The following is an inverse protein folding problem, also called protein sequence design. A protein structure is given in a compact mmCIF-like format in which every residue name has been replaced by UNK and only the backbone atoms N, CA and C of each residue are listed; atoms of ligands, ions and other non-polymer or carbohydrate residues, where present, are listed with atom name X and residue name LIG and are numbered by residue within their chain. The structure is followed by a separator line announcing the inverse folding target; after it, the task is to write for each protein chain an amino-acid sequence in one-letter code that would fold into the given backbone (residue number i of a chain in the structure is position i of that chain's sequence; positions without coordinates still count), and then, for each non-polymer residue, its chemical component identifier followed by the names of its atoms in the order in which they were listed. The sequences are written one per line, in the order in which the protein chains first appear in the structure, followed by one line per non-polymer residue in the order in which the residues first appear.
data_IF_052645153622
#
_entry.id   IF_052645153622
#
_cell.length_a   1.000
_cell.length_b   1.000
_cell.length_c   1.000
_cell.angle_alpha   90.00
_cell.angle_beta   90.00
_cell.angle_gamma   90.00
#
_symmetry.space_group_name_H-M   'P 1'
#
loop_
_entity.id
_entity.type
_entity.pdbx_description
1 polymer ?
#
# COMPACT_ATOMS: atom_id res chain seq x y z
N UNK A 1 -22.15 -19.58 17.09
CA UNK A 1 -21.41 -18.62 16.80
C UNK A 1 -20.71 -17.70 17.20
N UNK A 2 -18.97 -18.31 16.60
CA UNK A 2 -17.82 -17.77 16.74
C UNK A 2 -18.23 -16.27 17.23
N UNK A 3 -17.74 -16.12 18.65
CA UNK A 3 -17.32 -15.15 19.39
C UNK A 3 -16.47 -14.32 18.25
N UNK A 4 -16.73 -12.79 18.06
CA UNK A 4 -16.00 -12.38 17.40
C UNK A 4 -15.11 -11.13 17.62
N UNK A 5 -13.74 -11.94 18.11
CA UNK A 5 -12.63 -11.07 19.66
C UNK A 5 -11.89 -9.82 18.49
N UNK A 6 -11.51 -8.95 19.41
CA UNK A 6 -11.41 -7.48 19.17
C UNK A 6 -9.04 -8.62 19.70
N UNK A 7 -8.68 -7.90 18.27
CA UNK A 7 -6.92 -8.01 18.59
C UNK A 7 -6.40 -6.84 18.52
N UNK A 8 -5.52 -6.56 19.13
CA UNK A 8 -4.64 -5.31 19.04
C UNK A 8 -3.36 -5.71 19.12
N UNK A 9 -2.70 -5.14 17.79
CA UNK A 9 -1.05 -6.12 17.63
C UNK A 9 -0.73 -4.81 17.08
N UNK A 10 0.73 -4.59 17.36
CA UNK A 10 1.86 -3.68 16.51
C UNK A 10 2.96 -4.98 16.15
N UNK A 11 2.74 -4.62 15.04
CA UNK A 11 4.08 -5.54 13.80
C UNK A 11 5.24 -4.33 13.75
N UNK A 12 6.41 -4.53 13.90
CA UNK A 12 7.46 -3.91 13.53
C UNK A 12 7.81 -4.60 12.22
N UNK A 13 8.33 -3.90 11.45
CA UNK A 13 9.10 -4.12 9.89
C UNK A 13 10.16 -3.64 9.61
N UNK A 14 10.92 -4.33 9.23
CA UNK A 14 12.43 -4.17 9.05
C UNK A 14 12.41 -4.03 7.56
N UNK A 15 11.74 -4.44 6.47
CA UNK A 15 11.33 -4.38 5.00
C UNK A 15 10.01 -4.78 4.78
N UNK A 16 9.98 -3.71 3.49
CA UNK A 16 8.64 -3.41 2.84
C UNK A 16 7.74 -4.78 2.30
N UNK A 17 8.43 -5.80 1.93
CA UNK A 17 7.81 -7.14 1.73
C UNK A 17 7.47 -7.68 3.00
N UNK A 18 7.92 -7.41 4.36
CA UNK A 18 7.11 -7.74 5.53
C UNK A 18 5.41 -7.23 5.78
N UNK A 19 5.62 -5.73 5.43
CA UNK A 19 4.42 -5.42 5.18
C UNK A 19 3.38 -5.59 4.52
N UNK A 20 3.73 -6.37 2.97
CA UNK A 20 2.87 -6.83 2.12
C UNK A 20 2.47 -8.25 3.11
N UNK A 21 3.10 -9.15 3.84
CA UNK A 21 2.88 -10.44 3.88
C UNK A 21 1.94 -10.57 5.44
N UNK A 22 2.15 -8.91 6.68
CA UNK A 22 1.18 -8.47 7.39
C UNK A 22 -0.37 -7.81 6.82
N UNK A 23 -0.32 -7.79 5.50
CA UNK A 23 -1.54 -7.46 4.65
C UNK A 23 -2.30 -8.52 4.62
N UNK A 24 -1.82 -9.83 4.71
CA UNK A 24 -2.62 -10.79 3.91
C UNK A 24 -3.88 -11.32 3.33
N UNK A 25 -4.28 -10.23 3.81
CA UNK A 25 -5.76 -10.14 3.06
C UNK A 25 -7.02 -9.24 1.87
N UNK A 26 -5.34 -8.57 1.29
CA UNK A 26 -5.09 -8.68 -0.01
C UNK A 26 -3.86 -8.88 -0.78
N UNK A 27 -4.18 -9.06 -2.15
CA UNK A 27 -2.37 -9.04 -2.75
C UNK A 27 -2.08 -7.81 -2.97
N UNK A 28 -0.96 -7.62 -2.24
CA UNK A 28 -0.26 -6.51 -2.43
C UNK A 28 1.53 -6.43 -2.63
N UNK A 29 2.26 -5.38 -3.78
CA UNK A 29 3.50 -5.45 -3.95
C UNK A 29 3.34 -4.10 -3.60
N UNK A 30 4.86 -4.17 -2.53
CA UNK A 30 5.51 -3.55 -2.06
C UNK A 30 6.92 -3.36 -2.49
N UNK A 31 7.31 -2.25 -2.76
CA UNK A 31 8.60 -1.98 -3.26
C UNK A 31 9.08 -0.61 -2.72
N UNK A 32 10.22 -0.74 -2.17
CA UNK A 32 11.08 0.42 -1.66
C UNK A 32 11.84 1.30 -2.81
N UNK A 33 11.49 2.64 -2.91
CA UNK A 33 12.13 2.86 -3.90
C UNK A 33 13.06 4.27 -3.48
N UNK A 34 13.48 4.33 -2.40
CA UNK A 34 14.09 5.22 -1.96
C UNK A 34 15.21 4.86 -0.90
N UNK A 35 16.79 5.12 -1.20
CA UNK A 35 17.73 4.53 -0.43
C UNK A 35 17.04 4.87 1.25
N UNK A 36 17.79 3.98 1.77
CA UNK A 36 17.83 3.95 3.96
C UNK A 36 17.33 2.25 3.99
N UNK A 37 17.68 2.27 5.29
CA UNK A 37 17.08 1.07 6.03
C UNK A 37 16.16 1.60 6.43
N UNK A 38 15.39 0.06 5.79
CA UNK A 38 13.43 0.35 6.19
C UNK A 38 13.34 0.00 7.64
N UNK A 39 12.56 0.96 8.11
CA UNK A 39 12.13 0.66 9.55
C UNK A 39 10.82 1.61 9.22
N UNK A 40 9.66 0.96 9.51
CA UNK A 40 8.66 0.96 9.86
C UNK A 40 7.65 0.29 10.78
N UNK A 41 6.43 0.25 11.29
CA UNK A 41 5.29 -0.69 12.11
C UNK A 41 3.94 -0.51 11.25
N UNK A 42 3.19 -1.37 11.57
CA UNK A 42 1.83 -1.46 11.57
C UNK A 42 1.33 -1.71 12.84
N UNK A 43 0.22 -1.17 13.30
CA UNK A 43 -0.71 -0.83 14.37
C UNK A 43 -1.83 -1.23 14.20
N UNK A 44 -2.69 -2.47 14.43
CA UNK A 44 -4.07 -2.93 13.97
C UNK A 44 -4.85 -3.31 14.96
N UNK A 45 -5.66 -2.93 15.03
CA UNK A 45 -7.09 -3.41 15.83
C UNK A 45 -7.93 -3.97 14.49
N UNK A 46 -8.29 -5.17 15.00
CA UNK A 46 -9.11 -6.22 14.46
C UNK A 46 -10.37 -6.94 14.85
N UNK A 47 -11.42 -6.55 14.34
CA UNK A 47 -12.44 -7.10 14.51
C UNK A 47 -13.24 -7.47 13.09
N UNK A 48 -14.05 -9.04 13.11
CA UNK A 48 -14.85 -9.43 11.89
C UNK A 48 -15.42 -8.24 10.93
N UNK A 49 -16.53 -7.39 11.14
CA UNK A 49 -16.47 -6.46 10.76
C UNK A 49 -16.23 -4.90 10.05
N UNK A 50 -14.96 -4.64 11.03
CA UNK A 50 -14.40 -3.43 10.55
C UNK A 50 -12.98 -3.01 11.40
N UNK A 51 -12.00 -3.02 10.70
CA UNK A 51 -10.19 -3.25 11.13
C UNK A 51 -9.82 -1.57 10.84
N UNK A 52 -8.77 -1.10 11.93
CA UNK A 52 -8.37 -0.25 11.75
C UNK A 52 -6.80 -0.13 11.82
N UNK A 53 -6.05 -0.30 10.64
CA UNK A 53 -5.03 -0.04 10.70
C UNK A 53 -4.50 1.30 10.23
N UNK A 54 -3.11 1.64 11.35
CA UNK A 54 -1.70 2.54 11.27
C UNK A 54 -0.80 2.31 10.76
N UNK A 55 -0.35 2.82 9.84
CA UNK A 55 1.11 2.24 9.00
C UNK A 55 1.55 3.75 9.21
N UNK A 56 3.35 3.37 9.57
CA UNK A 56 3.98 4.36 8.95
C UNK A 56 5.34 3.60 8.88
N UNK A 57 6.41 4.57 7.57
CA UNK A 57 7.69 3.56 7.29
C UNK A 57 8.41 5.38 7.36
N UNK A 58 9.75 4.84 7.04
CA UNK A 58 10.91 5.90 7.24
C UNK A 58 11.45 6.33 5.52
N UNK A 59 11.22 4.85 4.53
CA UNK A 59 11.54 5.00 3.17
C UNK A 59 10.64 5.33 2.61
N UNK A 60 10.62 6.10 1.03
CA UNK A 60 9.38 6.11 0.11
C UNK A 60 9.27 4.47 -0.63
N UNK A 61 7.80 4.19 -0.20
CA UNK A 61 7.61 2.88 -1.24
C UNK A 61 6.58 2.84 -2.65
N UNK A 62 6.54 2.37 -2.87
CA UNK A 62 5.28 2.01 -4.14
C UNK A 62 4.39 0.89 -3.78
N UNK A 63 2.91 1.15 -3.47
CA UNK A 63 2.48 0.12 -3.18
C UNK A 63 1.44 0.04 -4.27
N UNK A 64 1.24 -1.10 -4.95
CA UNK A 64 -0.27 -1.91 -5.51
C UNK A 64 -0.93 -3.00 -5.48
N UNK A 65 -1.94 -3.23 -5.76
CA UNK A 65 -2.43 -4.18 -5.53
C UNK A 65 -4.14 -4.20 -6.04
N UNK A 66 -4.65 -4.74 -5.28
CA UNK A 66 -6.32 -5.04 -5.76
C UNK A 66 -7.15 -5.29 -4.71
N UNK A 67 -8.28 -4.67 -4.27
CA UNK A 67 -8.90 -4.79 -2.54
C UNK A 67 -9.81 -6.23 -3.04
N UNK A 68 -9.92 -6.88 -2.05
CA UNK A 68 -10.89 -8.23 -2.12
C UNK A 68 -12.23 -8.42 -2.43
N UNK A 69 -12.89 -9.48 -2.58
CA UNK A 69 -14.23 -9.10 -3.24
C UNK A 69 -15.28 -8.69 -2.10
N UNK A 70 -14.93 -8.69 -0.74
CA UNK A 70 -15.95 -8.78 0.26
C UNK A 70 -15.56 -7.16 0.90
N UNK A 71 -14.48 -6.70 0.94
CA UNK A 71 -14.15 -5.55 1.90
C UNK A 71 -13.77 -4.05 1.07
N UNK A 72 -14.07 -3.01 1.91
CA UNK A 72 -13.65 -1.78 0.70
C UNK A 72 -12.99 -1.46 1.91
N UNK A 73 -11.97 -0.20 1.35
CA UNK A 73 -11.07 0.52 2.19
C UNK A 73 -11.70 1.79 2.54
N UNK A 74 -11.75 2.90 3.82
CA UNK A 74 -11.68 4.11 3.96
C UNK A 74 -10.14 4.53 4.40
N UNK A 75 -9.87 5.31 3.63
CA UNK A 75 -7.98 5.31 4.16
C UNK A 75 -7.69 7.07 4.25
N UNK A 76 -7.10 7.39 4.92
CA UNK A 76 -6.41 9.06 5.07
C UNK A 76 -4.86 8.92 5.27
N UNK A 77 -4.22 10.27 5.45
CA UNK A 77 -2.92 10.23 5.89
C UNK A 77 -3.11 11.32 7.07
N UNK A 78 -2.36 10.53 7.93
CA UNK A 78 -2.24 11.78 9.38
C UNK A 78 -1.53 12.32 9.20
N UNK A 79 -0.04 12.00 8.82
CA UNK A 79 0.99 13.11 8.30
C UNK A 79 1.58 12.93 6.89
N UNK A 80 1.13 13.71 5.80
CA UNK A 80 1.13 13.78 4.57
C UNK A 80 2.27 14.43 3.69
N UNK A 81 3.04 14.15 3.54
CA UNK A 81 4.36 15.18 2.55
C UNK A 81 3.79 15.83 0.98
N UNK A 82 4.17 16.21 0.31
CA UNK A 82 3.62 16.64 -1.30
C UNK A 82 3.36 15.70 -2.32
N UNK A 83 4.58 14.91 -1.91
CA UNK A 83 4.86 14.07 -3.30
C UNK A 83 3.77 12.99 -3.14
N UNK A 84 2.99 12.95 -1.84
CA UNK A 84 1.75 11.26 -1.63
C UNK A 84 1.12 11.63 -3.03
N UNK A 85 0.99 10.31 -3.27
CA UNK A 85 -0.03 9.70 -4.29
C UNK A 85 -0.77 8.76 -4.41
N UNK A 86 -2.38 9.30 -4.42
CA UNK A 86 -2.93 8.14 -4.46
C UNK A 86 -3.71 7.45 -5.93
N UNK A 87 -3.00 7.23 -6.58
CA UNK A 87 -3.32 6.71 -7.95
C UNK A 87 -2.97 8.30 -8.69
N UNK A 88 -3.86 8.77 -9.93
CA UNK A 88 -3.85 9.45 -10.36
C UNK A 88 -3.68 11.59 -9.63
N UNK A 89 -4.07 10.90 -8.12
CA UNK A 89 -4.32 11.87 -7.39
C UNK A 89 -3.43 12.20 -6.62
N UNK A 90 -2.90 13.80 -6.14
CA UNK A 90 -2.70 14.09 -5.13
C UNK A 90 -3.80 14.78 -3.35
N UNK A 91 -3.56 14.44 -2.74
CA UNK A 91 -4.39 14.48 -1.93
C UNK A 91 -4.26 15.46 -1.14
N UNK A 92 -5.32 16.38 -0.80
CA UNK A 92 -5.45 17.33 0.14
C UNK A 92 -5.56 16.37 1.63
N UNK A 93 -4.53 17.79 2.84
CA UNK A 93 -4.77 16.89 4.14
C UNK A 93 -5.84 16.49 4.69
N UNK A 94 -7.22 16.72 4.18
CA UNK A 94 -8.45 16.81 4.73
C UNK A 94 -9.30 15.67 3.81
N UNK A 95 -8.53 15.17 2.70
CA UNK A 95 -8.81 14.03 1.77
C UNK A 95 -9.26 12.30 2.31
N UNK A 96 -9.91 11.58 2.54
CA UNK A 96 -10.46 10.47 2.46
C UNK A 96 -10.82 9.85 1.08
N UNK A 97 -10.42 8.38 1.08
CA UNK A 97 -10.42 8.20 0.32
C UNK A 97 -11.41 6.44 0.03
N UNK A 98 -11.95 6.45 -0.32
CA UNK A 98 -13.14 5.19 -0.46
C UNK A 98 -12.76 4.42 -2.02
N UNK A 99 -11.91 3.01 -1.61
CA UNK A 99 -11.48 2.53 -2.32
C UNK A 99 -12.34 0.98 -2.35
N UNK A 100 -13.49 0.75 -3.08
CA UNK A 100 -14.31 -0.28 -3.21
C UNK A 100 -13.76 -1.57 -2.92
N UNK A 101 -14.75 -2.95 -3.15
CA UNK A 101 -14.11 -4.03 -3.02
C UNK A 101 -13.84 -4.07 -4.88
N UNK A 102 -12.87 -4.96 -5.01
CA UNK A 102 -12.37 -5.74 -6.27
C UNK A 102 -12.21 -4.35 -6.98
N UNK A 103 -11.07 -3.15 -6.36
CA UNK A 103 -10.56 -2.45 -6.89
C UNK A 103 -9.40 -2.19 -6.73
N UNK A 104 -8.61 -1.84 -7.89
CA UNK A 104 -7.24 -1.88 -8.27
C UNK A 104 -6.68 -0.62 -7.55
N UNK A 105 -5.17 -0.66 -6.96
CA UNK A 105 -4.65 0.52 -6.50
C UNK A 105 -3.68 0.94 -6.91
N UNK A 106 -2.89 2.12 -6.90
CA UNK A 106 -1.85 2.31 -6.74
C UNK A 106 -1.25 3.38 -5.74
N UNK A 107 -0.06 3.33 -5.22
CA UNK A 107 0.33 4.57 -3.80
C UNK A 107 1.66 4.80 -4.06
N UNK A 108 1.76 6.07 -3.99
CA UNK A 108 2.75 6.80 -3.68
C UNK A 108 3.14 7.24 -2.43
N UNK A 109 3.85 6.06 -1.42
CA UNK A 109 3.46 6.76 -0.07
C UNK A 109 5.41 7.13 0.00
N UNK A 110 5.62 8.63 0.40
CA UNK A 110 7.02 8.84 0.95
C UNK A 110 7.41 8.19 1.98
N UNK A 111 8.48 8.62 2.39
CA UNK A 111 9.28 8.18 3.58
C UNK A 111 8.64 9.26 4.63
N UNK A 112 8.38 8.57 6.07
CA UNK A 112 7.80 9.51 7.40
C UNK A 112 6.71 9.68 6.84
N UNK A 113 5.57 9.32 5.72
CA UNK A 113 4.21 9.70 5.79
C UNK A 113 3.33 8.73 6.72
N UNK A 114 2.25 9.04 7.46
CA UNK A 114 1.32 8.29 8.23
C UNK A 114 -0.29 7.81 7.93
N UNK A 115 -0.30 6.69 7.67
CA UNK A 115 -1.77 6.46 6.91
C UNK A 115 -2.12 5.66 7.93
N UNK A 116 -3.82 5.79 7.80
CA UNK A 116 -4.71 5.60 8.73
C UNK A 116 -5.76 4.58 7.23
N UNK A 117 -6.08 3.34 7.74
CA UNK A 117 -7.26 2.99 6.64
C UNK A 117 -8.08 1.58 7.70
N UNK A 118 -9.74 2.07 6.76
CA UNK A 118 -10.13 1.50 7.75
C UNK A 118 -10.56 0.28 6.78
N UNK A 119 -11.09 -1.21 7.63
CA UNK A 119 -11.20 -2.43 6.57
C UNK A 119 -12.38 -2.88 6.77
N UNK A 120 -13.45 -2.90 5.80
CA UNK A 120 -15.02 -2.93 5.96
C UNK A 120 -15.81 -3.67 5.24
N UNK A 121 -16.51 -4.90 5.45
CA UNK A 121 -17.71 -5.25 5.02
C UNK A 121 -18.02 -4.73 4.08
N UNK A 122 -17.79 -4.27 2.86
CA UNK A 122 -18.63 -3.32 1.76
C UNK A 122 -20.03 -3.49 2.18
N UNK A 123 -20.73 -4.19 1.58
CA UNK A 123 -22.11 -4.60 1.47
C UNK A 123 -22.63 -3.98 3.01
N UNK A 124 -22.07 -4.06 4.46
CA UNK A 124 -22.82 -3.84 5.96
C UNK A 124 -22.28 -2.24 5.73
N UNK A 125 -21.47 -1.82 4.98
CA UNK A 125 -21.21 0.14 4.79
C UNK A 125 -21.81 0.27 4.18
N UNK A 126 -22.42 0.15 3.22
CA UNK A 126 -23.37 0.62 2.55
C UNK A 126 -24.54 0.22 2.86
N UNK A 127 -25.10 -0.80 3.29
CA UNK A 127 -26.82 -1.26 4.11
C UNK A 127 -26.63 0.34 4.71
N UNK A 128 -26.08 0.42 5.82
CA UNK A 128 -25.75 1.73 6.73
C UNK A 128 -25.83 2.87 6.32
N UNK A 129 -24.87 2.94 5.46
CA UNK A 129 -24.75 4.66 4.35
C UNK A 129 -25.89 4.87 3.50
N UNK A 130 -26.27 3.99 2.77
CA UNK A 130 -28.45 3.90 2.53
C UNK A 130 -29.19 4.45 3.42
N UNK A 131 -29.08 3.59 4.68
CA UNK A 131 -30.16 4.16 5.69
C UNK A 131 -29.79 5.24 6.30
N UNK A 132 -28.81 6.18 6.36
CA UNK A 132 -28.43 7.80 6.34
C UNK A 132 -29.04 8.32 5.45
N UNK A 133 -28.72 7.99 4.09
CA UNK A 133 -28.62 8.68 3.33
C UNK A 133 -29.18 8.22 2.08
N UNK A 134 -30.45 7.82 1.56
CA UNK A 134 -30.77 6.82 0.50
C UNK A 134 -30.18 7.28 -0.79
N UNK A 135 -29.94 8.66 -1.16
CA UNK A 135 -29.54 9.53 -2.20
C UNK A 135 -28.73 9.48 -3.00
N UNK A 136 -27.59 9.67 -1.87
CA UNK A 136 -26.07 9.36 -2.02
C UNK A 136 -25.45 8.05 -2.36
N UNK A 137 -26.18 6.99 -1.97
CA UNK A 137 -25.54 5.92 -2.04
C UNK A 137 -26.48 4.95 -2.60
N UNK A 138 -27.57 5.04 -3.32
CA UNK A 138 -27.89 4.09 -4.32
C UNK A 138 -27.62 3.67 -5.10
N UNK A 139 -26.81 4.01 -5.77
CA UNK A 139 -25.31 3.04 -6.44
C UNK A 139 -24.32 2.74 -5.43
N UNK A 140 -23.79 1.57 -6.29
CA UNK A 140 -22.40 0.97 -5.39
C UNK A 140 -21.17 1.95 -5.67
N UNK A 141 -20.50 2.38 -5.13
CA UNK A 141 -19.09 2.80 -5.86
C UNK A 141 -18.24 1.68 -6.75
N UNK A 142 -17.87 2.30 -8.05
CA UNK A 142 -16.91 0.96 -9.14
C UNK A 142 -15.80 1.34 -8.65
N UNK A 143 -15.14 2.03 -8.49
CA UNK A 143 -13.78 2.71 -8.33
C UNK A 143 -13.28 3.56 -7.00
N UNK A 144 -12.37 4.04 -7.49
CA UNK A 144 -11.24 4.65 -6.05
C UNK A 144 -12.46 6.33 -6.32
N UNK A 145 -13.02 6.47 -5.36
CA UNK A 145 -13.49 7.93 -4.59
C UNK A 145 -12.93 9.04 -3.43
N UNK A 146 -12.71 10.05 -4.36
CA UNK A 146 -11.77 10.94 -3.15
C UNK A 146 -12.95 12.04 -2.72
N UNK A 147 -13.08 12.05 -1.08
CA UNK A 147 -13.87 12.48 -0.45
C UNK A 147 -13.35 13.93 -0.04
N UNK A 148 -13.32 15.51 -0.17
CA UNK A 148 -13.17 16.13 0.99
C UNK A 148 -13.59 16.50 2.08
N UNK A 149 -13.33 15.79 3.58
CA UNK A 149 -14.30 15.87 4.44
C UNK A 149 -14.36 17.74 4.86
N UNK A 150 -15.22 17.46 5.05
CA UNK A 150 -15.88 19.06 5.73
C UNK A 150 -15.60 19.42 7.24
N UNK A 151 -15.40 18.33 7.93
CA UNK A 151 -14.82 18.09 9.27
C UNK A 151 -14.26 16.79 9.29
N UNK A 152 -12.76 16.74 9.36
CA UNK A 152 -12.07 15.08 9.91
C UNK A 152 -11.66 15.00 10.98
N UNK A 153 -11.53 16.42 12.17
CA UNK A 153 -11.19 16.47 13.34
C UNK A 153 -11.48 15.13 14.52
N UNK A 154 -13.01 15.21 14.45
CA UNK A 154 -13.91 13.86 14.81
C UNK A 154 -13.01 12.74 14.80
N UNK A 155 -12.74 12.35 13.94
CA UNK A 155 -12.19 10.76 13.21
C UNK A 155 -10.99 11.11 13.23
N UNK A 156 -9.99 12.16 13.15
CA UNK A 156 -8.40 12.03 13.83
C UNK A 156 -8.46 11.84 14.98
N UNK A 157 -9.12 12.41 16.22
CA UNK A 157 -9.46 12.33 17.27
C UNK A 157 -9.75 10.76 17.89
N UNK A 158 -11.00 10.95 17.21
CA UNK A 158 -11.13 8.81 17.78
C UNK A 158 -9.98 8.02 17.18
N UNK A 159 -9.17 8.09 16.07
CA UNK A 159 -8.15 7.06 15.99
C UNK A 159 -6.89 7.64 16.74
N UNK A 160 -6.87 8.55 16.87
CA UNK A 160 -5.67 8.95 17.92
C UNK A 160 -6.22 8.29 19.37
N UNK A 161 -7.45 8.10 19.34
CA UNK A 161 -7.35 7.27 21.08
C UNK A 161 -7.38 5.84 20.91
N UNK A 162 -7.72 5.72 19.81
CA UNK A 162 -7.55 3.66 19.26
C UNK A 162 -6.11 3.57 19.43
N UNK A 163 -5.21 4.77 18.53
CA UNK A 163 -3.72 4.57 18.31
C UNK A 163 -2.95 4.45 19.90
N UNK A 164 -3.65 5.01 21.08
CA UNK A 164 -3.04 5.03 22.13
C UNK A 164 -3.84 4.07 23.14
N UNK A 165 -4.31 3.10 22.47
CA UNK A 165 -5.34 1.99 23.29
C UNK A 165 -4.07 0.77 24.01
N UNK A 166 -3.94 0.28 25.25
CA UNK A 166 -2.86 -0.22 25.10
C UNK A 166 -3.03 -2.03 24.67
N UNK A 167 -1.75 -2.76 24.32
CA UNK A 167 -2.00 -4.29 23.45
C UNK A 167 -2.62 -4.79 24.54
N UNK A 168 -3.53 -5.48 24.07
CA UNK A 168 -4.78 -6.14 24.04
C UNK A 168 -4.14 -7.94 23.16
N UNK A 169 -3.58 -9.02 24.03
CA UNK A 169 -4.21 -10.39 23.57
C UNK A 169 -4.80 -10.82 23.26
N UNK A 170 -5.21 -11.69 22.44
CA UNK A 170 -7.02 -12.81 22.70
C UNK A 170 -7.42 -13.28 24.23
N UNK A 171 -6.49 -12.93 25.15
CA UNK A 171 -7.01 -13.63 26.19
C UNK A 171 -7.16 -12.19 27.40
N UNK A 172 -6.91 -11.03 27.25
CA UNK A 172 -6.51 -9.91 28.14
C UNK A 172 -7.83 -9.09 28.48
N UNK A 173 -8.70 -9.47 27.44
CA UNK A 173 -10.27 -8.54 28.01
C UNK A 173 -11.33 -9.45 27.53
N UNK A 174 -12.26 -8.81 28.82
CA UNK A 174 -13.56 -9.47 28.84
C UNK A 174 -14.45 -9.51 27.98
N UNK A 175 -15.04 -10.63 27.31
CA UNK A 175 -16.05 -10.43 26.39
C UNK A 175 -16.84 -9.03 25.45
N UNK A 176 -17.23 -7.90 26.91
CA UNK A 176 -18.08 -7.15 27.06
C UNK A 176 -17.86 -5.89 25.92
N UNK A 177 -16.59 -5.90 25.92
CA UNK A 177 -16.66 -4.33 25.35
C UNK A 177 -16.09 -4.60 23.92
N UNK A 178 -16.25 -5.66 22.99
CA UNK A 178 -15.72 -5.70 21.75
C UNK A 178 -16.33 -5.29 21.00
N UNK A 179 -17.93 -5.57 20.64
CA UNK A 179 -19.36 -5.33 20.17
C UNK A 179 -19.32 -3.73 19.88
N UNK A 180 -18.99 -2.54 21.24
CA UNK A 180 -19.28 -1.12 21.22
C UNK A 180 -18.07 -0.52 20.52
N UNK A 181 -16.94 -0.94 20.53
CA UNK A 181 -15.82 -0.49 20.16
C UNK A 181 -15.71 -0.56 18.19
N UNK A 182 -16.17 -1.90 17.75
CA UNK A 182 -16.60 -2.16 16.71
C UNK A 182 -17.23 -1.24 16.02
N UNK A 183 -18.93 -0.75 16.83
CA UNK A 183 -19.76 -0.20 16.47
C UNK A 183 -19.48 1.15 16.39
N UNK A 184 -18.72 1.44 17.34
CA UNK A 184 -17.96 3.16 17.07
C UNK A 184 -16.85 3.55 15.77
N UNK A 185 -16.43 2.39 15.66
CA UNK A 185 -15.16 2.40 14.53
C UNK A 185 -15.94 2.65 13.23
N UNK A 186 -17.62 1.88 12.98
CA UNK A 186 -18.72 2.07 12.32
C UNK A 186 -18.90 3.09 12.17
N UNK A 187 -19.31 3.74 13.08
CA UNK A 187 -20.24 5.00 13.04
C UNK A 187 -18.96 6.03 12.86
N UNK A 188 -18.29 5.99 13.64
CA UNK A 188 -17.42 7.49 12.93
C UNK A 188 -16.92 7.10 11.55
N UNK A 189 -16.94 6.65 10.72
CA UNK A 189 -16.73 6.03 9.68
C UNK A 189 -17.89 7.02 9.00
N UNK A 190 -19.08 6.01 9.18
CA UNK A 190 -20.16 6.62 8.24
C UNK A 190 -20.38 8.51 8.89
N UNK A 191 -20.15 8.70 9.45
CA UNK A 191 -20.41 10.23 9.64
C UNK A 191 -19.04 10.43 8.86
N UNK A 192 -18.07 10.21 8.65
CA UNK A 192 -16.69 10.80 7.90
C UNK A 192 -17.55 10.93 6.66
N UNK A 193 -18.01 9.89 6.53
CA UNK A 193 -18.25 9.78 4.87
C UNK A 193 -19.24 10.62 4.10
N UNK A 194 -20.57 10.56 5.47
CA UNK A 194 -21.85 12.04 5.03
C UNK A 194 -21.84 13.02 5.35
N UNK A 195 -20.44 13.34 5.89
CA UNK A 195 -20.15 14.77 6.04
C UNK A 195 -19.24 14.94 5.26
N UNK A 196 -18.97 14.35 4.24
CA UNK A 196 -17.66 14.76 3.50
C UNK A 196 -18.69 15.17 1.68
N UNK A 197 -18.28 15.71 0.92
CA UNK A 197 -18.33 15.66 -0.57
C UNK A 197 -17.46 15.02 -1.47
N UNK A 198 -18.14 14.38 -2.49
CA UNK A 198 -17.30 14.50 -3.26
C UNK A 198 -16.29 15.45 -4.20
N UNK A 199 -15.02 14.70 -4.22
CA UNK A 199 -13.88 15.79 -4.96
C UNK A 199 -13.95 15.45 -6.41
N UNK A 200 -14.21 16.79 -7.54
CA UNK A 200 -14.86 16.36 -8.52
C UNK A 200 -13.59 16.62 -9.41
N UNK A 201 -12.68 16.04 -9.46
CA UNK A 201 -11.48 15.93 -9.96
C UNK A 201 -11.36 16.43 -12.01
N UNK A 202 -12.68 15.85 -12.21
CA UNK A 202 -12.58 15.48 -13.92
C UNK A 202 -12.46 16.66 -14.68
N UNK A 203 -12.38 17.73 -14.31
CA UNK A 203 -11.97 18.88 -15.40
C UNK A 203 -10.88 19.55 -15.54
N UNK A 204 -10.14 18.92 -14.68
CA UNK A 204 -8.10 19.44 -14.58
C UNK A 204 -7.53 18.44 -15.96
N UNK A 205 -6.96 19.41 -16.68
CA UNK A 205 -6.64 18.66 -17.52
C UNK A 205 -4.89 17.99 -16.90
N UNK A 206 -4.41 18.60 -16.51
CA UNK A 206 -3.43 17.62 -15.26
C UNK A 206 -3.69 16.44 -15.04
N UNK A 207 -5.35 15.78 -14.50
CA UNK A 207 -5.65 14.60 -13.88
C UNK A 207 -5.34 13.67 -15.34
N UNK A 208 -5.94 14.21 -16.71
CA UNK A 208 -5.98 13.52 -17.57
C UNK A 208 -4.63 13.04 -18.33
N UNK A 209 -3.28 13.81 -17.81
CA UNK A 209 -2.47 13.63 -17.69
C UNK A 209 -1.65 12.62 -17.35
N UNK A 210 -1.99 12.69 -16.02
CA UNK A 210 -1.49 11.74 -14.63
C UNK A 210 -1.74 10.53 -14.64
N UNK A 211 -3.48 10.59 -15.31
CA UNK A 211 -3.91 9.32 -15.78
C UNK A 211 -3.54 8.31 -16.50
N UNK A 212 -2.96 9.01 -17.75
CA UNK A 212 -2.46 8.69 -18.74
C UNK A 212 -0.94 7.80 -18.33
N UNK A 213 -0.17 8.61 -17.67
CA UNK A 213 1.42 8.58 -17.43
C UNK A 213 1.08 7.17 -16.18
N UNK A 214 0.30 7.23 -15.27
CA UNK A 214 -0.19 6.25 -14.20
C UNK A 214 -0.59 4.85 -15.37
N UNK A 215 -1.50 4.70 -15.95
CA UNK A 215 -1.87 3.59 -17.35
C UNK A 215 -0.24 3.10 -17.97
N UNK A 216 0.74 4.07 -18.22
CA UNK A 216 1.57 3.45 -18.91
C UNK A 216 2.64 2.65 -17.73
N UNK A 217 2.80 3.44 -16.40
CA UNK A 217 3.72 2.52 -14.97
C UNK A 217 2.91 1.41 -14.89
N UNK A 218 1.42 1.40 -14.91
CA UNK A 218 0.80 0.25 -14.58
C UNK A 218 0.96 -0.95 -15.73
N UNK A 219 0.77 -0.54 -16.74
CA UNK A 219 1.10 -1.64 -17.62
C UNK A 219 2.33 -2.19 -18.04
N UNK A 220 3.62 -1.32 -17.66
CA UNK A 220 4.53 -1.80 -18.14
C UNK A 220 4.93 -2.69 -16.37
N UNK A 221 4.59 -2.27 -15.25
CA UNK A 221 4.84 -2.50 -14.07
C UNK A 221 4.31 -4.34 -14.44
N UNK A 222 2.73 -4.73 -14.44
CA UNK A 222 2.42 -5.88 -14.78
C UNK A 222 3.44 -6.69 -16.21
N UNK A 223 3.52 -6.04 -17.13
CA UNK A 223 4.41 -6.72 -17.31
C UNK A 223 5.39 -7.32 -16.81
N UNK A 224 6.15 -6.50 -16.51
CA UNK A 224 7.51 -6.88 -15.47
C UNK A 224 7.42 -8.20 -14.70
N UNK A 225 6.30 -7.66 -14.07
CA UNK A 225 5.79 -9.03 -13.11
C UNK A 225 5.67 -10.04 -13.85
N UNK A 226 5.28 -10.60 -15.09
CA UNK A 226 4.82 -11.23 -15.62
C UNK A 226 6.01 -11.65 -16.67
N UNK A 227 6.94 -11.54 -16.76
CA UNK A 227 8.03 -11.73 -17.34
C UNK A 227 9.39 -12.46 -16.59
N UNK A 228 9.09 -11.74 -14.58
CA UNK A 228 9.86 -11.79 -13.76
C UNK A 228 9.25 -13.42 -13.06
N UNK A 229 8.18 -13.53 -13.40
CA UNK A 229 7.33 -14.88 -12.85
C UNK A 229 7.65 -15.97 -14.11
N UNK A 230 8.23 -15.46 -15.22
CA UNK A 230 8.98 -16.49 -16.21
C UNK A 230 10.45 -16.41 -15.93
N UNK A 231 11.36 -15.89 -14.49
CA UNK A 231 12.57 -15.67 -14.71
C UNK A 231 13.30 -15.04 -16.19
N UNK A 232 12.07 -13.80 -16.78
CA UNK A 232 13.08 -13.26 -17.47
C UNK A 232 12.94 -11.64 -16.98
N UNK A 233 13.97 -11.65 -17.74
CA UNK A 233 14.35 -9.61 -17.39
C UNK A 233 14.56 -8.90 -18.61
N UNK A 234 13.52 -8.29 -18.69
CA UNK A 234 13.51 -6.81 -19.82
C UNK A 234 13.93 -6.22 -20.08
N UNK A 235 14.33 -5.61 -21.06
CA UNK A 235 14.87 -4.42 -21.23
C UNK A 235 13.69 -3.34 -21.63
N UNK A 236 14.60 -2.22 -21.57
CA UNK A 236 13.60 -0.64 -21.89
C UNK A 236 12.80 -1.26 -23.62
N UNK A 237 13.46 -1.75 -24.41
CA UNK A 237 13.65 -2.01 -25.50
C UNK A 237 12.40 -2.61 -25.91
N UNK A 238 12.41 -4.17 -25.26
CA UNK A 238 11.59 -5.34 -25.43
C UNK A 238 10.41 -4.19 -24.32
N UNK A 239 10.16 -3.72 -23.30
CA UNK A 239 9.15 -3.10 -22.91
C UNK A 239 8.44 -2.17 -23.91
N UNK A 240 8.73 -1.04 -24.76
CA UNK A 240 8.76 -0.93 -25.68
C UNK A 240 7.75 -0.99 -26.71
N UNK A 241 8.75 -1.71 -27.29
CA UNK A 241 8.27 -3.07 -28.69
C UNK A 241 6.81 -4.14 -28.10
N UNK A 242 6.66 -4.56 -26.81
CA UNK A 242 5.99 -5.57 -26.69
C UNK A 242 4.16 -4.17 -26.44
N UNK A 243 4.65 -3.58 -25.47
CA UNK A 243 3.63 -2.81 -24.98
C UNK A 243 3.14 -1.54 -26.28
N UNK A 244 3.92 -1.39 -27.28
CA UNK A 244 3.65 -0.18 -28.32
C UNK A 244 3.38 0.61 -27.76
N UNK A 245 4.61 1.34 -26.84
CA UNK A 245 4.70 2.97 -26.21
C UNK A 245 6.26 3.28 -26.87
N UNK A 246 6.53 4.34 -26.90
CA UNK A 246 7.78 5.20 -27.31
C UNK A 246 8.41 5.34 -25.84
N UNK A 247 9.97 5.42 -25.89
CA UNK A 247 11.00 5.12 -24.68
C UNK A 247 10.53 6.90 -24.24
N UNK A 248 10.37 7.95 -24.82
CA UNK A 248 9.79 9.28 -24.37
C UNK A 248 8.48 8.84 -23.40
N UNK A 249 7.41 8.30 -23.34
CA UNK A 249 6.37 7.82 -23.23
C UNK A 249 6.64 7.56 -21.79
N UNK A 250 7.47 6.24 -21.68
CA UNK A 250 7.90 5.66 -21.15
C UNK A 250 8.91 6.37 -19.79
N UNK A 251 9.50 7.38 -20.19
CA UNK A 251 10.36 8.19 -19.32
C UNK A 251 10.02 9.20 -19.11
N UNK A 252 8.22 9.56 -19.78
CA UNK A 252 7.99 10.82 -18.75
C UNK A 252 6.80 10.24 -17.70
N UNK A 253 5.85 8.69 -17.97
CA UNK A 253 5.30 8.02 -17.22
C UNK A 253 5.51 8.35 -15.78
N UNK A 254 7.24 7.31 -16.31
CA UNK A 254 7.89 7.24 -14.60
C UNK A 254 8.27 8.48 -13.97
N UNK A 255 9.15 9.28 -14.53
CA UNK A 255 9.44 10.20 -14.07
C UNK A 255 8.05 11.37 -13.59
N UNK A 256 7.11 11.50 -13.98
CA UNK A 256 6.02 11.68 -13.68
C UNK A 256 4.93 11.35 -12.34
N UNK A 257 4.79 10.30 -12.32
CA UNK A 257 4.34 9.09 -11.50
C UNK A 257 4.91 8.38 -9.88
N UNK A 258 6.31 8.39 -10.47
CA UNK A 258 7.62 7.57 -9.53
C UNK A 258 8.41 8.34 -8.81
N UNK A 259 8.97 9.51 -9.74
CA UNK A 259 10.53 9.94 -9.49
C UNK A 259 11.37 9.70 -10.13
N UNK A 260 11.59 8.28 -11.04
CA UNK A 260 12.69 7.23 -11.27
C UNK A 260 12.24 7.43 -12.65
N UNK A 261 13.63 7.30 -13.33
CA UNK A 261 13.87 6.47 -14.37
C UNK A 261 13.06 5.18 -14.78
N UNK A 262 12.57 4.52 -15.98
CA UNK A 262 12.40 3.22 -15.96
C UNK A 262 13.03 1.97 -15.44
N UNK A 263 14.90 2.89 -15.94
CA UNK A 263 16.08 1.56 -15.66
C UNK A 263 15.92 1.44 -14.27
N UNK A 264 15.88 2.69 -13.50
CA UNK A 264 16.48 2.72 -12.24
C UNK A 264 15.15 2.26 -11.40
N UNK A 265 13.75 2.10 -12.38
CA UNK A 265 12.47 1.58 -11.26
C UNK A 265 13.11 -0.24 -11.36
N UNK A 266 13.30 -0.81 -12.70
CA UNK A 266 13.17 -1.93 -13.10
C UNK A 266 14.77 -2.36 -12.19
N UNK A 267 15.69 -1.88 -12.37
CA UNK A 267 17.04 -2.43 -11.22
C UNK A 267 15.86 -2.31 -9.38
N UNK A 268 15.28 -1.49 -8.78
CA UNK A 268 14.65 -0.86 -7.81
C UNK A 268 13.92 -2.25 -7.48
N UNK A 269 12.94 -2.46 -8.75
CA UNK A 269 12.28 -3.88 -8.65
C UNK A 269 12.74 -5.21 -8.29
N UNK A 270 13.76 -5.66 -9.12
CA UNK A 270 14.79 -6.74 -8.70
C UNK A 270 15.38 -6.73 -7.77
N UNK A 271 16.08 -5.77 -6.81
CA UNK A 271 16.47 -5.31 -5.84
C UNK A 271 15.61 -5.66 -4.77
N UNK A 272 14.05 -5.46 -4.67
CA UNK A 272 13.44 -5.60 -3.91
C UNK A 272 12.91 -7.09 -4.10
N UNK A 273 12.87 -7.74 -4.90
CA UNK A 273 12.47 -9.18 -5.06
C UNK A 273 14.02 -10.12 -4.39
N UNK A 274 14.84 -9.77 -5.42
CA UNK A 274 16.36 -10.13 -3.93
C UNK A 274 16.18 -9.85 -2.41
N UNK A 275 15.49 -8.85 -2.33
CA UNK A 275 15.61 -8.83 -0.41
C UNK A 275 14.71 -10.29 0.21
N UNK A 276 13.52 -9.80 -0.38
CA UNK A 276 12.51 -10.67 -0.27
C UNK A 276 12.78 -11.88 -0.23
N UNK A 277 13.76 -12.32 -1.28
CA UNK A 277 13.84 -13.76 -1.01
C UNK A 277 15.11 -13.82 -0.04
N UNK A 278 16.30 -13.11 0.28
CA UNK A 278 17.43 -12.80 1.27
C UNK A 278 16.60 -13.05 2.76
N UNK A 279 15.52 -12.50 2.70
CA UNK A 279 15.08 -12.04 4.20
C UNK A 279 14.07 -13.42 4.55
N UNK A 280 13.93 -14.12 3.51
CA UNK A 280 12.91 -15.48 3.44
C UNK A 280 13.47 -16.59 2.78
N UNK A 281 15.00 -17.22 2.89
CA UNK A 281 14.92 -18.49 2.67
C UNK A 281 14.72 -19.33 2.19
N UNK A 282 14.19 -19.95 1.07
CA UNK A 282 13.46 -21.36 1.01
C UNK A 282 14.31 -22.15 1.68
N UNK A 283 15.76 -22.49 2.02
CA UNK A 283 16.83 -23.65 2.36
C UNK A 283 18.13 -22.56 3.35
N UNK A 284 18.79 -23.32 4.33
CA UNK A 284 19.91 -22.71 5.00
C UNK A 284 20.97 -22.62 3.89
N UNK A 285 20.54 -23.54 2.73
CA UNK A 285 21.99 -23.64 1.62
C UNK A 285 21.90 -22.66 0.71
N UNK A 286 21.05 -21.46 0.42
CA UNK A 286 20.94 -20.69 0.22
C UNK A 286 22.32 -19.45 -0.33
N UNK A 287 22.35 -18.88 -0.94
CA UNK A 287 23.82 -18.01 -1.03
C UNK A 287 22.91 -16.61 -1.56
N UNK A 288 23.58 -15.78 -1.27
CA UNK A 288 23.73 -14.30 -1.81
C UNK A 288 23.78 -14.54 -3.40
N UNK A 289 25.06 -15.55 -4.14
CA UNK A 289 24.84 -15.59 -5.40
C UNK A 289 24.16 -15.79 -5.83
N UNK A 290 23.45 -17.32 -5.92
CA UNK A 290 22.39 -17.67 -6.38
C UNK A 290 20.99 -16.99 -6.54
N UNK A 291 20.75 -16.05 -5.60
CA UNK A 291 19.47 -14.73 -5.63
C UNK A 291 20.27 -14.10 -6.52
N UNK A 292 21.26 -13.50 -6.48
CA UNK A 292 21.54 -12.22 -7.62
C UNK A 292 21.61 -12.92 -9.18
N UNK A 293 21.83 -13.99 -9.05
CA UNK A 293 22.29 -14.70 -10.34
C UNK A 293 20.77 -14.83 -11.10
N UNK A 294 20.05 -15.46 -9.91
CA UNK A 294 18.07 -15.51 -10.34
C UNK A 294 17.40 -14.41 -10.23
N UNK A 295 17.92 -13.30 -10.51
CA UNK A 295 17.41 -11.99 -10.56
C UNK A 295 18.17 -11.39 -11.61
N UNK A 296 19.04 -12.11 -12.18
CA UNK A 296 19.75 -11.52 -13.65
C UNK A 296 20.82 -10.11 -12.94
N UNK A 297 21.33 -10.59 -11.79
CA UNK A 297 22.46 -9.41 -11.85
C UNK A 297 24.01 -10.39 -11.52
N UNK A 298 24.42 -10.15 -13.07
CA UNK A 298 25.63 -10.60 -13.42
C UNK A 298 26.68 -10.90 -13.09
N UNK A 299 26.84 -9.08 -12.17
CA UNK A 299 27.95 -8.26 -12.03
C UNK A 299 27.93 -8.55 -10.58
N UNK A 300 28.18 -9.49 -9.75
CA UNK A 300 28.08 -9.55 -7.95
C UNK A 300 28.58 -8.38 -7.31
N UNK A 301 29.87 -7.94 -7.88
CA UNK A 301 30.27 -6.29 -7.17
C UNK A 301 29.29 -4.85 -7.16
N UNK A 302 28.66 -5.34 -8.87
CA UNK A 302 27.41 -4.13 -8.76
C UNK A 302 26.76 -4.20 -7.99
N UNK A 303 25.71 -5.40 -8.07
CA UNK A 303 24.85 -5.97 -6.94
C UNK A 303 24.36 -5.87 -6.07
N UNK A 304 26.17 -5.70 -5.44
CA UNK A 304 26.10 -5.52 -3.76
C UNK A 304 25.88 -3.97 -3.56
N UNK A 305 26.81 -3.34 -4.20
CA UNK A 305 26.99 -1.63 -4.26
C UNK A 305 25.45 -1.36 -4.27
N UNK A 306 24.48 -2.02 -5.26
CA UNK A 306 23.40 -1.19 -5.37
C UNK A 306 22.28 -1.56 -4.35
N UNK A 307 22.63 -2.79 -4.15
CA UNK A 307 22.15 -3.57 -2.85
C UNK A 307 22.06 -2.40 -1.57
N UNK A 308 23.31 -1.76 -1.30
CA UNK A 308 24.09 -1.19 -0.02
C UNK A 308 23.41 0.19 -0.32
N UNK A 309 23.40 0.95 -1.75
CA UNK A 309 22.96 2.22 -2.07
C UNK A 309 21.41 2.13 -1.85
N UNK A 310 20.58 1.12 -2.25
CA UNK A 310 19.38 1.01 -1.79
C UNK A 310 18.77 0.91 -0.34
N UNK A 311 19.68 -0.36 0.48
CA UNK A 311 19.15 -0.74 1.57
C UNK A 311 19.94 -0.48 2.55
N UNK A 312 20.66 0.76 2.10
CA UNK A 312 21.73 0.73 3.47
C UNK A 312 22.39 -0.83 4.20
N UNK A 313 22.05 -1.56 3.70
CA UNK A 313 23.44 -3.10 3.82
C UNK A 313 23.44 -3.78 3.20
N UNK A 314 24.45 -4.80 3.66
CA UNK A 314 25.07 -5.74 2.15
C UNK A 314 24.27 -6.92 2.66
N UNK A 315 23.39 -7.09 1.29
CA UNK A 315 22.68 -8.69 0.96
C UNK A 315 23.30 -10.15 1.72
N UNK A 316 24.33 -10.15 2.18
CA UNK A 316 25.42 -11.48 2.99
C UNK A 316 24.29 -10.87 4.61
N UNK A 317 24.73 -9.66 4.90
CA UNK A 317 23.79 -9.27 6.46
C UNK A 317 22.63 -9.32 6.25
N UNK A 318 21.61 -8.95 5.20
CA UNK A 318 20.21 -9.64 5.32
C UNK A 318 20.20 -11.30 5.27
N UNK A 319 21.14 -11.75 4.28
CA UNK A 319 20.97 -13.32 4.69
C UNK A 319 21.20 -13.92 5.74
N UNK A 320 22.14 -13.37 6.36
CA UNK A 320 22.95 -13.93 7.68
C UNK A 320 21.61 -13.53 8.67
N UNK A 321 21.07 -12.71 8.81
CA UNK A 321 20.11 -12.11 9.78
C UNK A 321 18.67 -13.09 9.67
N UNK A 322 18.58 -13.58 8.41
CA UNK A 322 16.69 -14.07 8.32
C UNK A 322 17.89 -15.67 8.66
N UNK A 323 19.03 -15.85 8.87
CA UNK A 323 19.59 -17.80 8.67
C UNK A 323 19.73 -17.83 10.21
N UNK A 324 19.67 -16.80 11.48
CA UNK A 324 19.71 -16.76 12.90
C UNK A 324 20.95 -16.52 13.37
#
# INVERSE_FOLDING_TARGET
MSKKQLLLQTIPLSDASEQASAQNWLPLDINQISAGNYQGHMRVVEHADVSVYFEKQNCTVHKRGVTDEKNCTISFFRTRQPQTRFSEYSPADNSLFFLPSSTEFDIYVPGSAETVYFRIDQSRLLEKARAIDPSRWESSPTGLQILDAIDRRSLDAFTDEIYSLPHFTKNSVGNDHHGPLARTMMDQVLMALNSSCPNSPDTHPELSIRRRARDIVNRVTEYINAEFDQIRCPTISDICYELKISERALQYGFKKILQLSPNTYLRYHRLNRARAQLSRPASTDVSVTAIATHWHFWHLGRFSRDYLSLFSELPSTTLRRALG
#
